data_IF_511052040412
#
_entry.id   IF_511052040412
#
_cell.length_a   1.000
_cell.length_b   1.000
_cell.length_c   1.000
_cell.angle_alpha   90.00
_cell.angle_beta   90.00
_cell.angle_gamma   90.00
#
_symmetry.space_group_name_H-M   'P 1'
#
loop_
_entity.id
_entity.type
_entity.pdbx_description
1 polymer ?
#
# COMPACT_ATOMS: atom_id res chain seq x y z
N UNK A 1 10.97 27.06 70.86
CA UNK A 1 10.85 25.87 70.70
C UNK A 1 9.67 25.00 70.06
N UNK A 2 9.95 24.19 69.20
CA UNK A 2 8.95 23.82 67.82
C UNK A 2 9.22 24.67 66.64
N UNK A 3 9.82 24.34 65.50
CA UNK A 3 10.48 23.99 64.45
C UNK A 3 9.74 23.24 64.13
N UNK A 4 8.71 23.87 62.80
CA UNK A 4 7.90 23.07 61.60
C UNK A 4 8.33 23.10 60.66
N UNK A 5 8.73 21.79 60.44
CA UNK A 5 9.48 21.23 59.52
C UNK A 5 7.98 20.99 58.40
N UNK A 6 7.44 21.60 57.57
CA UNK A 6 6.72 21.87 56.11
C UNK A 6 6.87 20.39 54.80
N UNK A 7 6.77 19.36 54.89
CA UNK A 7 6.87 18.19 54.44
C UNK A 7 6.23 18.53 52.96
N UNK A 8 7.09 18.99 52.24
CA UNK A 8 6.34 19.05 50.26
C UNK A 8 6.23 17.92 49.67
N UNK A 9 5.11 16.99 49.65
CA UNK A 9 4.72 16.04 49.01
C UNK A 9 4.74 16.52 47.23
N UNK A 10 5.87 16.13 46.82
CA UNK A 10 6.28 16.25 45.19
C UNK A 10 5.22 15.05 44.92
N UNK A 11 4.17 14.84 44.51
CA UNK A 11 2.95 14.01 43.95
C UNK A 11 4.12 14.04 42.26
N UNK A 12 4.68 13.17 41.96
CA UNK A 12 5.36 12.27 41.00
C UNK A 12 4.12 12.04 40.36
N UNK A 13 3.31 12.67 39.39
CA UNK A 13 2.61 11.92 38.16
C UNK A 13 3.06 11.65 37.89
N UNK A 14 3.27 10.19 37.42
CA UNK A 14 3.35 9.36 36.17
C UNK A 14 3.06 9.48 35.42
N UNK A 15 2.82 10.12 34.56
CA UNK A 15 2.64 10.50 33.35
C UNK A 15 2.55 9.09 32.88
N UNK A 16 1.62 8.54 32.95
CA UNK A 16 1.05 7.08 31.91
C UNK A 16 0.93 8.15 30.10
N UNK A 17 2.34 8.34 29.50
CA UNK A 17 2.08 7.97 27.96
C UNK A 17 0.49 7.21 27.80
N UNK A 18 -0.28 7.05 27.75
CA UNK A 18 -1.12 6.27 26.48
C UNK A 18 -0.40 5.97 25.62
N UNK A 19 0.04 4.90 24.73
CA UNK A 19 0.94 4.44 23.60
C UNK A 19 -0.65 4.27 22.71
N UNK A 20 -1.10 5.55 22.15
CA UNK A 20 -1.84 5.48 21.38
C UNK A 20 -1.40 5.37 20.16
N UNK A 21 -1.71 4.11 19.32
CA UNK A 21 -0.88 3.32 18.18
C UNK A 21 -1.23 4.33 16.89
N UNK A 22 -0.01 5.07 16.46
CA UNK A 22 -0.36 6.22 15.84
C UNK A 22 -1.18 5.75 14.80
N UNK A 23 -1.33 5.02 14.00
CA UNK A 23 -2.56 4.15 12.66
C UNK A 23 -3.67 3.37 13.68
N UNK A 24 -4.63 3.61 13.36
CA UNK A 24 -6.11 2.78 13.55
C UNK A 24 -5.96 1.76 13.07
N UNK A 25 -6.44 0.83 13.43
CA UNK A 25 -6.86 -0.49 12.72
C UNK A 25 -7.69 -0.39 11.36
N UNK A 26 -8.41 0.26 11.55
CA UNK A 26 -9.51 0.65 10.46
C UNK A 26 -9.04 1.37 9.20
N UNK A 27 -7.80 1.92 9.45
CA UNK A 27 -6.99 3.05 8.78
C UNK A 27 -6.02 1.52 8.21
N UNK A 28 -5.46 1.23 8.50
CA UNK A 28 -4.53 0.16 7.92
C UNK A 28 -5.20 -0.97 7.31
N UNK A 29 -6.70 -1.05 7.50
CA UNK A 29 -7.54 -2.34 6.77
C UNK A 29 -8.31 -1.72 5.64
N UNK A 30 -7.98 -0.38 5.15
CA UNK A 30 -8.98 0.49 4.60
C UNK A 30 -10.54 0.60 4.61
N UNK A 31 -10.91 0.18 5.74
CA UNK A 31 -12.18 0.42 6.44
C UNK A 31 -12.75 1.93 6.66
N UNK A 32 -11.97 3.01 7.36
CA UNK A 32 -11.93 3.97 7.66
C UNK A 32 -12.09 5.55 6.09
N UNK A 33 -12.53 6.08 5.99
CA UNK A 33 -12.61 7.75 5.47
C UNK A 33 -11.05 8.20 5.90
N UNK A 34 -10.28 8.49 5.13
CA UNK A 34 -9.11 8.46 5.41
C UNK A 34 -9.52 10.22 4.75
N UNK A 35 -8.69 11.73 5.79
CA UNK A 35 -8.57 13.03 5.04
C UNK A 35 -7.40 12.79 4.19
N UNK A 36 -7.53 13.06 3.27
CA UNK A 36 -6.61 13.14 1.84
C UNK A 36 -6.18 14.79 1.26
N UNK A 37 -4.76 14.95 1.06
CA UNK A 37 -4.01 15.78 0.78
C UNK A 37 -4.97 16.75 -0.25
N UNK A 38 -6.08 15.90 -1.25
CA UNK A 38 -6.70 16.83 -2.20
C UNK A 38 -7.95 15.29 -2.58
N UNK A 39 -9.08 15.73 -2.51
CA UNK A 39 -10.09 14.92 -3.51
C UNK A 39 -9.89 14.10 -4.80
N UNK A 40 -9.03 15.15 -5.63
CA UNK A 40 -8.55 14.03 -7.01
C UNK A 40 -6.89 13.35 -6.76
N UNK A 41 -5.80 13.57 -5.69
CA UNK A 41 -4.90 12.92 -5.75
C UNK A 41 -5.02 11.65 -4.54
N UNK A 42 -6.25 11.68 -3.83
CA UNK A 42 -6.51 10.90 -2.47
C UNK A 42 -5.38 9.56 -1.78
N UNK A 43 -4.48 10.83 -1.59
CA UNK A 43 -3.20 10.49 -0.51
C UNK A 43 -3.37 11.21 0.75
N UNK A 44 -2.75 10.85 1.63
CA UNK A 44 -2.56 11.28 2.74
C UNK A 44 -1.78 12.23 2.70
N UNK A 45 -1.88 13.49 3.60
CA UNK A 45 -1.33 14.83 3.46
C UNK A 45 0.12 14.75 3.16
N UNK A 46 1.05 14.33 3.99
CA UNK A 46 2.56 14.00 3.66
C UNK A 46 2.73 13.34 2.22
N UNK A 47 1.48 12.04 2.12
CA UNK A 47 2.03 11.63 0.60
C UNK A 47 1.60 12.65 -0.63
N UNK A 48 0.50 13.33 -0.50
CA UNK A 48 0.36 13.98 -1.16
C UNK A 48 0.75 14.95 -1.15
N UNK A 49 1.45 16.00 -0.91
CA UNK A 49 2.64 16.85 -0.62
C UNK A 49 3.83 16.24 -1.67
N UNK A 50 4.49 15.45 -1.24
CA UNK A 50 5.91 14.68 -1.62
C UNK A 50 5.30 14.29 -3.00
N UNK A 51 4.12 13.69 -3.55
CA UNK A 51 3.63 13.25 -5.18
C UNK A 51 3.41 14.47 -5.69
N UNK A 52 2.95 15.68 -5.29
CA UNK A 52 2.73 17.05 -6.25
C UNK A 52 4.54 17.27 -6.31
N UNK A 53 5.07 17.63 -5.61
CA UNK A 53 6.89 17.72 -5.80
C UNK A 53 7.45 16.97 -6.62
N UNK A 54 6.96 15.49 -6.89
CA UNK A 54 7.96 14.41 -7.29
C UNK A 54 7.23 15.04 -8.96
N UNK A 55 5.56 15.41 -9.30
CA UNK A 55 4.86 14.96 -10.06
C UNK A 55 5.53 16.78 -10.84
N UNK A 56 5.71 17.64 -10.31
CA UNK A 56 6.22 19.18 -10.74
C UNK A 56 7.74 18.77 -11.53
N UNK A 57 9.30 17.97 -10.90
CA UNK A 57 9.69 17.45 -11.16
C UNK A 57 10.06 17.16 -12.46
N UNK A 58 9.69 15.75 -12.12
CA UNK A 58 8.93 15.19 -13.63
C UNK A 58 8.21 15.98 -14.96
N UNK A 59 7.50 16.89 -14.74
CA UNK A 59 6.97 17.74 -15.67
C UNK A 59 8.14 18.54 -16.40
N UNK A 60 8.70 19.25 -15.37
CA UNK A 60 10.43 19.87 -16.04
C UNK A 60 10.85 19.13 -17.01
N UNK A 61 11.08 17.75 -16.51
CA UNK A 61 11.83 16.71 -17.47
C UNK A 61 10.71 16.11 -18.64
N UNK A 62 9.36 16.96 -18.87
CA UNK A 62 8.85 16.17 -19.79
C UNK A 62 8.02 15.29 -19.73
N UNK A 63 7.87 14.48 -18.47
CA UNK A 63 6.86 13.57 -18.09
C UNK A 63 5.72 13.88 -17.09
N UNK A 64 4.33 13.82 -18.05
CA UNK A 64 3.04 14.38 -16.76
C UNK A 64 2.64 12.83 -16.59
N UNK A 65 3.31 13.49 -14.69
CA UNK A 65 2.66 11.97 -14.34
C UNK A 65 1.12 11.98 -14.10
N UNK A 66 0.35 11.15 -14.10
CA UNK A 66 -1.20 11.02 -14.17
C UNK A 66 -1.30 9.82 -13.05
N UNK A 67 -2.00 9.71 -11.55
CA UNK A 67 -2.63 9.05 -11.27
C UNK A 67 -3.69 8.12 -12.01
N UNK A 68 -3.70 6.64 -12.18
CA UNK A 68 -4.32 5.70 -12.25
C UNK A 68 -5.13 5.28 -11.13
N UNK A 69 -4.90 5.25 -10.21
CA UNK A 69 -5.15 4.50 -8.92
C UNK A 69 -4.40 5.19 -7.54
N UNK A 70 -5.37 5.80 -6.89
CA UNK A 70 -4.49 5.81 -5.17
C UNK A 70 -5.17 5.32 -4.12
N UNK A 71 -6.00 5.89 -3.19
CA UNK A 71 -6.22 5.39 -1.98
C UNK A 71 -7.67 4.39 -2.57
N UNK A 72 -7.96 3.44 -2.09
CA UNK A 72 -9.21 2.18 -2.21
C UNK A 72 -9.55 2.05 -0.73
N UNK A 73 -10.38 2.49 -1.02
CA UNK A 73 -11.21 1.64 0.57
C UNK A 73 -11.28 -0.01 0.22
N UNK A 74 -11.51 -0.50 1.52
CA UNK A 74 -12.04 -1.83 1.71
C UNK A 74 -12.98 -2.86 0.81
N UNK A 75 -14.27 -1.47 0.80
CA UNK A 75 -15.15 -2.57 0.06
C UNK A 75 -15.02 -2.20 -1.25
N UNK A 76 -14.15 -1.02 -1.99
CA UNK A 76 -13.80 -1.40 -2.99
C UNK A 76 -12.73 -2.66 -3.95
N UNK A 77 -12.18 -2.71 -3.03
CA UNK A 77 -11.09 -3.64 -3.41
C UNK A 77 -11.75 -5.29 -3.46
N UNK A 78 -12.99 -4.85 -2.44
CA UNK A 78 -13.64 -6.29 -2.11
C UNK A 78 -14.46 -6.77 -3.19
N UNK A 79 -14.89 -5.60 -3.96
CA UNK A 79 -15.71 -5.07 -5.53
C UNK A 79 -14.67 -5.95 -6.22
N UNK A 80 -13.46 -5.60 -6.57
CA UNK A 80 -12.72 -5.79 -7.36
C UNK A 80 -12.66 -7.41 -7.36
N UNK A 81 -12.09 -8.00 -5.96
CA UNK A 81 -11.97 -9.10 -6.03
C UNK A 81 -12.67 -9.83 -6.70
N UNK A 82 -14.40 -10.06 -5.93
CA UNK A 82 -15.17 -10.62 -6.27
C UNK A 82 -15.49 -10.68 -7.87
N UNK A 83 -15.19 -8.90 -8.44
CA UNK A 83 -15.77 -9.12 -10.04
C UNK A 83 -14.49 -9.91 -10.60
N UNK A 84 -12.95 -10.25 -10.66
CA UNK A 84 -12.03 -10.71 -10.63
C UNK A 84 -12.66 -12.43 -10.62
N UNK A 85 -12.78 -12.89 -9.51
CA UNK A 85 -13.17 -14.04 -9.87
C UNK A 85 -14.88 -14.47 -9.89
N UNK A 86 -15.72 -13.93 -10.36
CA UNK A 86 -16.51 -14.03 -11.11
C UNK A 86 -16.35 -14.47 -12.57
N UNK A 87 -15.73 -13.45 -13.09
CA UNK A 87 -15.23 -13.38 -14.68
C UNK A 87 -14.28 -14.78 -14.69
N UNK A 88 -13.44 -14.80 -13.80
CA UNK A 88 -12.41 -16.38 -13.83
C UNK A 88 -12.87 -17.23 -14.08
N UNK A 89 -14.43 -17.30 -13.44
CA UNK A 89 -15.14 -18.60 -13.12
C UNK A 89 -16.20 -18.95 -14.42
N UNK A 90 -16.63 -17.52 -14.60
CA UNK A 90 -17.08 -18.00 -16.12
C UNK A 90 -16.38 -18.74 -17.18
N UNK A 91 -15.11 -18.51 -17.02
CA UNK A 91 -13.91 -18.83 -18.68
C UNK A 91 -13.51 -20.37 -17.83
N UNK A 92 -14.05 -21.05 -16.67
CA UNK A 92 -13.73 -21.85 -16.49
C UNK A 92 -13.35 -22.44 -15.57
N UNK A 93 -12.16 -21.13 -15.08
CA UNK A 93 -11.05 -21.33 -13.88
C UNK A 93 -11.72 -21.76 -12.30
N UNK A 94 -11.46 -23.08 -11.97
CA UNK A 94 -11.53 -23.51 -10.86
C UNK A 94 -11.01 -22.77 -9.52
N UNK A 95 -12.37 -22.42 -8.52
CA UNK A 95 -11.93 -21.59 -6.94
C UNK A 95 -10.64 -21.44 -6.33
N UNK A 96 -9.58 -22.52 -6.80
CA UNK A 96 -8.45 -22.47 -5.80
C UNK A 96 -7.32 -21.85 -6.66
N UNK A 97 -7.58 -22.25 -8.53
CA UNK A 97 -6.41 -21.48 -9.11
C UNK A 97 -7.18 -20.31 -9.53
N UNK A 98 -8.45 -19.90 -9.31
CA UNK A 98 -8.65 -18.61 -9.57
C UNK A 98 -8.16 -17.71 -8.59
N UNK A 99 -8.37 -18.08 -6.99
CA UNK A 99 -7.75 -17.13 -6.07
C UNK A 99 -6.22 -16.83 -6.27
N UNK A 100 -5.24 -18.23 -6.55
CA UNK A 100 -3.95 -17.89 -7.00
C UNK A 100 -3.78 -16.87 -8.35
N UNK A 101 -4.36 -16.93 -9.36
CA UNK A 101 -4.70 -16.33 -10.24
C UNK A 101 -5.00 -14.91 -9.94
N UNK A 102 -5.70 -14.52 -8.80
CA UNK A 102 -6.11 -12.99 -8.76
C UNK A 102 -5.02 -12.84 -7.69
N UNK A 103 -4.40 -13.11 -6.92
CA UNK A 103 -3.47 -12.54 -6.52
C UNK A 103 -2.22 -13.11 -6.79
N UNK A 104 -1.69 -12.52 -8.54
CA UNK A 104 -0.76 -12.45 -9.06
C UNK A 104 -0.71 -10.72 -9.17
N UNK A 105 -1.77 -10.13 -9.57
CA UNK A 105 -2.29 -8.80 -9.74
C UNK A 105 -3.44 -8.04 -8.43
N UNK A 106 -3.74 -8.48 -7.38
CA UNK A 106 -4.60 -8.00 -6.86
C UNK A 106 -4.83 -8.52 -5.39
N UNK A 107 -4.99 -7.65 -4.42
CA UNK A 107 -4.62 -7.48 -3.19
C UNK A 107 -6.31 -8.48 -2.69
N UNK A 108 -5.96 -9.54 -1.82
CA UNK A 108 -7.22 -9.71 -0.52
C UNK A 108 -7.99 -8.06 0.02
N UNK A 109 -8.88 -7.85 0.02
CA UNK A 109 -9.75 -6.59 0.99
C UNK A 109 -9.01 -6.75 2.17
N UNK A 110 -8.38 -5.48 2.45
CA UNK A 110 -7.57 -5.29 4.35
C UNK A 110 -6.34 -5.32 3.97
N UNK A 111 -5.69 -5.86 2.42
CA UNK A 111 -4.41 -5.99 2.39
C UNK A 111 -3.92 -5.09 1.51
N UNK A 112 -4.75 -4.36 0.80
CA UNK A 112 -4.03 -3.58 0.12
C UNK A 112 -3.32 -2.15 -0.16
N UNK A 113 -1.95 -2.17 -0.05
CA UNK A 113 -1.43 -0.96 0.11
C UNK A 113 -2.05 0.66 0.03
N UNK A 114 -2.99 0.61 -1.05
CA UNK A 114 -3.76 1.73 -1.12
C UNK A 114 -4.51 2.06 0.18
N UNK A 115 -5.02 0.95 0.35
CA UNK A 115 -5.75 1.30 1.75
C UNK A 115 -5.49 2.77 2.81
N UNK A 116 -4.01 2.52 2.79
CA UNK A 116 -3.18 3.56 3.33
C UNK A 116 -3.14 4.68 2.83
N UNK A 117 -3.71 5.22 1.66
CA UNK A 117 -3.41 6.22 0.78
C UNK A 117 -1.93 6.76 1.23
N UNK A 118 -1.14 5.43 0.65
CA UNK A 118 0.56 6.18 0.34
C UNK A 118 0.82 5.52 -0.71
N UNK A 119 -0.24 4.80 -1.45
CA UNK A 119 0.57 4.13 -2.51
C UNK A 119 -0.09 4.60 -4.07
N UNK A 120 0.81 4.71 -4.99
CA UNK A 120 -0.19 5.24 -6.30
C UNK A 120 0.12 3.96 -6.85
N UNK A 121 -0.71 4.05 -8.35
CA UNK A 121 -0.73 3.25 -9.58
C UNK A 121 -0.70 4.93 -10.66
N UNK A 122 0.93 5.45 -11.51
CA UNK A 122 1.24 6.00 -12.35
C UNK A 122 1.37 5.56 -13.96
N UNK A 123 0.39 6.86 -14.77
CA UNK A 123 0.88 6.60 -16.11
C UNK A 123 1.66 8.22 -16.40
N UNK A 124 1.99 7.72 -17.87
CA UNK A 124 2.04 9.45 -18.55
C UNK A 124 1.15 9.94 -19.02
N UNK A 125 0.50 10.98 -18.32
CA UNK A 125 -0.68 11.39 -19.03
C UNK A 125 -0.48 12.05 -20.28
N UNK A 126 0.63 12.38 -21.16
CA UNK A 126 0.85 12.42 -22.30
C UNK A 126 0.33 11.37 -23.18
N UNK A 127 0.60 10.12 -23.27
CA UNK A 127 -0.07 9.42 -23.75
C UNK A 127 -1.16 8.92 -24.14
N UNK A 128 -1.60 8.68 -25.38
CA UNK A 128 -2.97 7.80 -25.15
C UNK A 128 -3.25 6.66 -23.94
N UNK A 129 -4.56 6.64 -24.24
CA UNK A 129 -4.99 5.64 -22.87
C UNK A 129 -5.93 4.52 -23.51
N UNK A 130 -5.58 3.40 -24.26
CA UNK A 130 -5.87 2.71 -24.99
C UNK A 130 -5.94 1.40 -24.42
N UNK A 131 -7.20 0.73 -23.78
CA UNK A 131 -7.51 -0.89 -23.18
C UNK A 131 -6.93 -0.65 -21.31
N UNK A 132 -6.05 -1.82 -21.22
CA UNK A 132 -5.63 -1.84 -19.89
C UNK A 132 -4.61 -0.95 -19.77
N UNK A 133 -4.30 0.13 -18.82
CA UNK A 133 -3.40 0.73 -18.81
C UNK A 133 -2.11 0.39 -17.78
N UNK A 134 -2.21 -0.18 -16.75
CA UNK A 134 -1.32 -1.09 -15.99
C UNK A 134 -0.81 -2.60 -16.26
N UNK A 135 -0.10 -2.56 -18.06
CA UNK A 135 0.06 -3.13 -18.18
C UNK A 135 1.65 -3.22 -18.36
N UNK A 136 2.57 -4.47 -18.16
CA UNK A 136 4.18 -4.65 -18.02
C UNK A 136 4.78 -4.33 -19.28
N UNK A 137 4.01 -4.47 -20.36
CA UNK A 137 4.84 -4.40 -21.65
C UNK A 137 4.70 -2.45 -22.12
N UNK A 138 3.62 -2.46 -21.48
CA UNK A 138 3.43 -0.59 -21.95
C UNK A 138 4.45 0.42 -21.16
N UNK A 139 5.33 -0.30 -20.12
CA UNK A 139 6.15 0.27 -19.08
C UNK A 139 7.60 -0.04 -20.07
N UNK A 140 7.59 -0.82 -20.71
CA UNK A 140 9.11 -1.54 -21.39
C UNK A 140 9.03 -1.75 -22.77
N UNK A 141 10.47 -1.63 -23.33
CA UNK A 141 10.73 -1.78 -24.90
C UNK A 141 10.13 -0.43 -25.80
N UNK A 142 9.15 -0.60 -26.38
CA UNK A 142 8.52 0.47 -27.34
C UNK A 142 7.30 0.70 -26.36
N UNK A 143 7.17 0.53 -25.12
CA UNK A 143 5.61 0.59 -24.84
C UNK A 143 5.78 2.56 -24.28
N UNK A 144 4.34 2.81 -24.41
CA UNK A 144 4.29 4.19 -24.25
C UNK A 144 4.58 4.76 -22.92
N UNK A 145 4.98 4.16 -21.85
CA UNK A 145 4.94 4.85 -20.59
C UNK A 145 6.15 4.43 -20.72
N UNK A 146 7.35 4.02 -20.92
CA UNK A 146 8.57 3.29 -20.72
C UNK A 146 9.87 4.66 -20.33
N UNK A 147 9.35 5.78 -20.83
CA UNK A 147 10.53 7.20 -20.51
C UNK A 147 9.80 7.63 -18.78
N UNK A 148 8.30 7.29 -18.46
CA UNK A 148 7.92 7.44 -17.27
C UNK A 148 8.79 6.33 -16.24
N UNK A 149 8.63 5.03 -16.64
CA UNK A 149 9.45 4.27 -15.83
C UNK A 149 10.46 4.82 -15.36
N UNK A 150 11.41 4.83 -16.80
CA UNK A 150 12.67 5.25 -16.19
C UNK A 150 12.86 6.48 -15.43
N UNK A 151 12.20 7.66 -15.63
CA UNK A 151 12.45 8.70 -14.77
C UNK A 151 12.19 8.18 -13.48
N UNK A 152 11.10 7.49 -12.73
CA UNK A 152 10.56 6.89 -11.47
C UNK A 152 11.73 6.29 -10.77
N UNK A 153 12.49 5.32 -11.71
CA UNK A 153 13.49 4.15 -11.35
C UNK A 153 14.73 5.19 -10.90
N UNK A 154 14.49 6.53 -11.65
CA UNK A 154 16.09 7.42 -11.38
C UNK A 154 15.86 8.21 -10.34
N UNK A 155 14.63 8.51 -9.89
CA UNK A 155 14.34 9.95 -9.58
C UNK A 155 12.92 9.54 -8.10
N UNK A 156 12.14 8.75 -7.96
CA UNK A 156 11.02 8.57 -7.40
C UNK A 156 11.73 8.06 -5.68
N UNK A 157 12.89 8.17 -5.61
CA UNK A 157 13.43 7.71 -4.03
C UNK A 157 13.63 9.11 -3.65
N UNK A 158 13.90 9.94 -4.15
CA UNK A 158 14.62 11.59 -3.84
C UNK A 158 12.99 12.21 -3.15
N UNK A 159 12.11 11.59 -3.42
CA UNK A 159 10.97 12.26 -2.76
C UNK A 159 9.99 11.11 -1.97
N UNK A 160 11.06 10.21 -1.39
CA UNK A 160 10.44 9.13 -0.59
C UNK A 160 9.19 7.96 -1.04
N UNK A 161 8.95 7.95 -2.61
CA UNK A 161 8.19 6.68 -3.01
C UNK A 161 9.50 5.77 -3.83
N UNK A 162 8.91 4.54 -3.14
CA UNK A 162 9.66 3.09 -3.48
C UNK A 162 8.66 2.51 -3.99
N UNK A 163 9.03 1.57 -5.53
CA UNK A 163 8.65 0.35 -6.21
C UNK A 163 8.51 -0.75 -5.34
N UNK A 164 7.09 -0.95 -4.59
CA UNK A 164 6.93 -2.56 -3.76
C UNK A 164 7.36 -3.54 -4.75
N UNK A 165 6.43 -3.33 -5.55
CA UNK A 165 6.35 -4.91 -6.24
C UNK A 165 7.68 -4.94 -8.05
N UNK A 166 8.69 -4.64 -7.31
CA UNK A 166 10.19 -4.96 -8.25
C UNK A 166 10.08 -6.66 -9.40
N UNK A 167 11.07 -6.26 -10.44
CA UNK A 167 11.37 -6.92 -11.12
C UNK A 167 12.38 -7.88 -10.73
N UNK A 168 12.36 -7.85 -9.16
CA UNK A 168 13.40 -9.07 -8.70
C UNK A 168 13.23 -10.42 -8.67
N UNK A 169 13.91 -11.84 -9.20
CA UNK A 169 13.42 -12.99 -9.54
C UNK A 169 13.62 -13.54 -8.00
N UNK A 170 14.30 -12.66 -7.16
CA UNK A 170 14.21 -13.51 -5.40
C UNK A 170 12.82 -13.10 -4.53
N UNK A 171 12.18 -11.80 -5.32
CA UNK A 171 11.21 -11.53 -4.57
C UNK A 171 9.55 -12.57 -5.20
N UNK A 172 8.83 -12.84 -3.84
CA UNK A 172 7.98 -13.70 -3.56
C UNK A 172 6.54 -12.80 -4.35
N UNK A 173 5.09 -13.40 -4.34
CA UNK A 173 3.82 -12.65 -4.01
C UNK A 173 3.27 -12.37 -5.16
N UNK A 174 2.91 -11.05 -5.64
CA UNK A 174 2.76 -10.00 -7.00
C UNK A 174 3.82 -10.18 -7.58
N UNK A 175 3.52 -10.07 -8.93
CA UNK A 175 4.40 -9.76 -10.29
C UNK A 175 4.27 -8.38 -9.87
N UNK A 176 5.83 -7.99 -10.67
CA UNK A 176 6.37 -6.67 -11.35
C UNK A 176 5.00 -5.67 -11.49
N UNK A 177 5.31 -4.88 -10.63
CA UNK A 177 4.65 -3.72 -11.21
C UNK A 177 4.91 -2.18 -11.18
N UNK A 178 5.08 -1.79 -13.10
CA UNK A 178 6.09 -1.22 -12.69
C UNK A 178 5.63 0.78 -12.16
N UNK A 179 4.53 0.32 -12.77
CA UNK A 179 3.44 1.76 -12.13
C UNK A 179 3.18 2.03 -10.76
N UNK A 180 3.37 0.83 -9.80
CA UNK A 180 2.45 1.24 -8.18
C UNK A 180 4.02 1.31 -7.65
N UNK A 181 3.68 2.70 -6.72
CA UNK A 181 5.00 3.64 -5.94
C UNK A 181 4.14 3.66 -4.77
N UNK A 182 5.12 3.64 -3.67
CA UNK A 182 4.70 3.40 -2.57
C UNK A 182 5.23 4.29 -2.12
N UNK A 183 4.81 5.50 -0.92
CA UNK A 183 5.61 6.95 0.06
C UNK A 183 6.41 5.87 1.55
N UNK A 184 7.39 5.73 1.51
CA UNK A 184 8.00 4.96 2.52
C UNK A 184 7.89 5.77 4.07
N UNK A 185 8.32 7.13 4.20
CA UNK A 185 8.18 7.26 5.54
C UNK A 185 6.91 7.38 6.18
N UNK A 186 5.44 7.09 5.16
CA UNK A 186 4.66 6.30 5.91
C UNK A 186 4.16 5.10 5.80
N UNK A 187 4.49 4.81 4.63
CA UNK A 187 4.04 3.06 4.64
C UNK A 187 4.63 1.95 5.53
N UNK A 188 6.26 2.30 6.01
CA UNK A 188 6.80 1.32 6.69
C UNK A 188 6.14 1.16 7.56
N UNK A 189 6.23 2.37 9.21
CA UNK A 189 5.73 2.23 10.23
C UNK A 189 4.07 1.83 9.84
N UNK A 190 3.29 2.12 8.79
CA UNK A 190 2.38 1.60 8.97
C UNK A 190 2.17 -0.10 8.94
N UNK A 191 2.70 -0.67 7.91
CA UNK A 191 3.33 -2.18 7.59
C UNK A 191 3.72 -2.97 8.71
N UNK A 192 4.70 -1.93 9.78
CA UNK A 192 4.77 -2.90 11.29
C UNK A 192 3.54 -2.68 11.91
N UNK A 193 2.93 -1.66 12.57
CA UNK A 193 1.36 -1.90 13.00
C UNK A 193 0.58 -2.63 12.69
N UNK A 194 0.52 -3.03 11.06
CA UNK A 194 -0.58 -3.80 10.06
C UNK A 194 -0.20 -5.06 10.57
N UNK A 195 0.91 -5.43 10.75
CA UNK A 195 1.54 -6.97 11.34
C UNK A 195 1.59 -7.54 12.63
N UNK A 196 1.02 -6.26 13.67
CA UNK A 196 0.66 -6.43 14.87
C UNK A 196 -0.66 -7.36 15.18
N UNK A 197 -1.22 -6.70 14.07
CA UNK A 197 -2.81 -7.47 13.95
C UNK A 197 -2.83 -8.96 13.73
N UNK A 198 -4.16 -9.48 14.59
CA UNK A 198 -4.45 -10.65 14.00
C UNK A 198 -4.96 -10.82 12.54
N UNK A 199 -4.26 -10.56 11.59
CA UNK A 199 -4.99 -11.05 10.08
C UNK A 199 -5.12 -12.19 10.10
N UNK A 200 -4.77 -13.45 10.22
CA UNK A 200 -5.38 -14.50 10.34
C UNK A 200 -6.92 -14.68 10.53
N UNK A 201 -7.19 -13.96 11.36
CA UNK A 201 -8.96 -13.67 11.62
C UNK A 201 -9.70 -12.81 11.06
N UNK A 202 -8.68 -11.65 10.91
CA UNK A 202 -9.22 -10.43 10.07
C UNK A 202 -9.74 -10.77 8.73
N UNK A 203 -8.89 -11.60 7.54
CA UNK A 203 -8.56 -11.75 6.25
C UNK A 203 -9.87 -12.88 5.89
N UNK A 204 -10.21 -13.58 6.58
CA UNK A 204 -11.50 -14.13 6.33
C UNK A 204 -12.75 -13.45 6.14
N UNK A 205 -13.24 -12.77 5.22
CA UNK A 205 -14.36 -12.04 5.66
C UNK A 205 -15.54 -13.01 4.83
N UNK A 206 -16.62 -13.23 5.62
CA UNK A 206 -18.02 -13.51 5.16
C UNK A 206 -18.53 -13.89 4.00
N UNK A 207 -18.42 -12.61 3.31
CA UNK A 207 -18.89 -12.46 2.07
C UNK A 207 -17.94 -12.29 0.46
N UNK A 208 -16.71 -12.43 1.07
CA UNK A 208 -15.57 -12.92 0.01
C UNK A 208 -16.40 -13.69 -0.97
N UNK A 209 -15.77 -13.97 -2.45
CA UNK A 209 -15.90 -14.78 -3.29
C UNK A 209 -14.46 -15.76 -3.49
N UNK A 210 -14.76 -17.05 -3.24
CA UNK A 210 -13.53 -18.21 -3.03
C UNK A 210 -13.34 -17.96 -1.22
N UNK A 211 -13.78 -17.85 -0.27
CA UNK A 211 -13.83 -17.64 0.80
C UNK A 211 -13.47 -19.00 1.22
N UNK A 212 -14.16 -20.25 1.05
CA UNK A 212 -13.96 -21.79 0.81
C UNK A 212 -12.42 -22.55 0.23
N UNK A 213 -12.15 -21.32 0.02
CA UNK A 213 -10.11 -21.83 -0.62
C UNK A 213 -9.28 -20.61 0.37
N UNK A 214 -9.86 -20.14 1.04
CA UNK A 214 -9.00 -19.13 1.84
C UNK A 214 -8.79 -19.37 3.29
N UNK A 215 -8.17 -21.29 3.14
CA UNK A 215 -8.08 -21.53 4.96
C UNK A 215 -6.95 -20.62 5.15
N UNK A 216 -6.43 -21.09 7.03
CA UNK A 216 -4.95 -20.48 7.70
C UNK A 216 -4.18 -20.66 7.07
N UNK A 217 -3.80 -21.90 6.58
CA UNK A 217 -2.39 -22.31 5.54
C UNK A 217 -2.22 -21.11 4.58
N UNK A 218 -3.43 -20.59 3.89
CA UNK A 218 -3.19 -19.53 2.83
C UNK A 218 -3.19 -18.50 3.36
N UNK A 219 -3.77 -18.19 3.92
CA UNK A 219 -3.23 -16.66 4.85
C UNK A 219 -1.97 -16.59 5.15
N UNK A 220 -1.67 -17.50 6.04
CA UNK A 220 -0.09 -17.84 6.35
C UNK A 220 0.82 -17.21 5.16
N UNK A 221 1.22 -18.09 4.31
CA UNK A 221 1.54 -17.85 2.89
C UNK A 221 1.21 -16.99 1.88
N UNK A 222 0.27 -16.30 2.20
CA UNK A 222 -0.40 -14.90 1.89
C UNK A 222 0.72 -13.92 2.22
N UNK A 223 0.37 -13.65 3.87
CA UNK A 223 1.36 -12.70 4.53
C UNK A 223 2.47 -13.05 4.06
N UNK A 224 3.38 -13.63 3.92
CA UNK A 224 5.09 -14.15 3.68
C UNK A 224 5.14 -13.91 2.48
N UNK A 225 4.28 -14.43 1.30
CA UNK A 225 4.55 -14.14 0.01
C UNK A 225 4.48 -12.64 -0.20
N UNK A 226 2.80 -12.73 -0.50
CA UNK A 226 1.98 -11.35 -1.04
C UNK A 226 2.47 -10.29 -0.08
N UNK A 227 2.51 -9.79 1.39
CA UNK A 227 2.49 -9.16 2.13
C UNK A 227 4.00 -8.55 2.22
N UNK A 228 4.45 -9.33 2.20
CA UNK A 228 5.95 -9.31 3.01
C UNK A 228 6.55 -9.40 1.93
N UNK A 229 6.33 -10.05 0.34
CA UNK A 229 7.16 -10.12 -0.91
C UNK A 229 7.33 -8.49 -1.75
N UNK A 230 7.65 -7.28 -1.15
CA UNK A 230 8.08 -6.50 -1.72
C UNK A 230 9.56 -6.11 -1.46
N UNK A 231 9.84 -5.00 -1.51
CA UNK A 231 11.13 -4.38 -1.85
C UNK A 231 11.87 -4.39 -0.79
N UNK A 232 12.32 -4.79 -0.02
CA UNK A 232 13.22 -4.77 1.38
C UNK A 232 13.02 -3.30 2.00
N UNK A 233 13.53 -2.31 1.30
CA UNK A 233 13.68 -1.07 1.76
C UNK A 233 12.36 -0.78 2.48
N UNK A 234 11.58 -0.93 1.52
CA UNK A 234 10.03 -0.72 2.66
C UNK A 234 9.50 -1.81 3.75
N UNK A 235 10.87 -2.13 4.51
CA UNK A 235 10.30 -3.27 5.38
C UNK A 235 11.47 -3.24 6.16
N UNK A 236 12.28 -1.99 6.34
CA UNK A 236 13.47 -1.86 6.92
C UNK A 236 13.01 -0.90 8.32
N UNK A 237 12.06 -1.31 9.36
CA UNK A 237 11.51 -0.91 10.52
C UNK A 237 12.53 -0.49 11.33
N UNK A 238 13.73 -0.65 11.63
CA UNK A 238 14.96 -0.30 12.11
C UNK A 238 15.29 1.66 11.74
N UNK A 239 14.81 1.87 10.92
CA UNK A 239 15.01 2.87 9.89
C UNK A 239 13.79 3.92 9.82
N UNK A 240 12.82 3.41 9.88
CA UNK A 240 11.60 4.15 9.55
C UNK A 240 11.54 5.62 10.32
N UNK A 241 12.60 6.18 11.39
CA UNK A 241 12.60 7.21 11.64
C UNK A 241 13.47 8.28 11.00
N UNK A 242 13.96 7.92 9.99
CA UNK A 242 15.38 8.55 9.30
C UNK A 242 14.68 9.17 7.89
N UNK A 243 13.40 8.91 7.40
CA UNK A 243 13.11 9.32 6.03
C UNK A 243 11.74 10.67 6.32
#
# INVERSE_FOLDING_TARGET
MITRFTYLFIALTSLTFLNQTRFKKEDLLGQSKLNFYDESIRLLPEAGKAFVAMREAALKEGIKIEIVSAYRSYERQKFIWNRKFYSNAEKGINPKENINKIIEYSTLPGTSRHHWGTDIDIIDGKKPKEGDLLLEEKFHGNGPYVKLREWMEKNAIRFGFYLPYTDSRKREGFNYEPWHYSFAPLSIPMLEEYLKLDLINLLTPNDLSGKSCIDKKFIESYINENVLGINPKLKDFKNSAEF
#
